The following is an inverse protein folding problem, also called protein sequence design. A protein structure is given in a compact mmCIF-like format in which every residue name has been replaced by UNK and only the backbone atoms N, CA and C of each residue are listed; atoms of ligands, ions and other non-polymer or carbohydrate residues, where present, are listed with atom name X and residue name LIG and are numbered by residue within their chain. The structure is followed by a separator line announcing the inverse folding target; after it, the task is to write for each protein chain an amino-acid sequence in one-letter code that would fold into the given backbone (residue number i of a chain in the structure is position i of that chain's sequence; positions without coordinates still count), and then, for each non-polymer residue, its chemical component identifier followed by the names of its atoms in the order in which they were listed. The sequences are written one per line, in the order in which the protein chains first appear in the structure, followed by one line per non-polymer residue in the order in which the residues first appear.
data_IF_599263804113
#
_entry.id   IF_599263804113
#
_cell.length_a   1.000
_cell.length_b   1.000
_cell.length_c   1.000
_cell.angle_alpha   90.00
_cell.angle_beta   90.00
_cell.angle_gamma   90.00
#
_symmetry.space_group_name_H-M   'P 1'
#
loop_
_entity.id
_entity.type
_entity.pdbx_description
1 polymer ?
#
# COMPACT_ATOMS: atom_id res chain seq x y z
N UNK A 1 22.21 -33.95 -23.81
CA UNK A 1 22.22 -33.17 -22.22
C UNK A 1 20.82 -32.45 -22.15
N UNK A 2 19.53 -32.69 -22.14
CA UNK A 2 18.50 -31.96 -21.49
C UNK A 2 18.89 -30.70 -20.75
N UNK A 3 19.31 -29.72 -20.97
CA UNK A 3 19.18 -28.48 -20.06
C UNK A 3 17.92 -28.58 -19.17
N UNK A 4 17.70 -29.03 -18.06
CA UNK A 4 16.35 -28.18 -17.03
C UNK A 4 16.52 -27.33 -17.32
N UNK A 5 15.86 -26.38 -17.76
CA UNK A 5 15.31 -25.07 -17.87
C UNK A 5 14.67 -24.59 -16.02
N UNK A 6 15.87 -24.25 -15.72
CA UNK A 6 15.23 -23.96 -13.89
C UNK A 6 14.11 -23.08 -14.45
N UNK A 7 12.95 -23.54 -14.08
CA UNK A 7 11.58 -23.28 -13.98
C UNK A 7 11.49 -22.11 -12.98
N UNK A 8 12.20 -20.47 -12.87
CA UNK A 8 12.03 -19.83 -11.96
C UNK A 8 10.73 -19.58 -11.22
N UNK A 9 11.40 -20.19 -10.02
CA UNK A 9 9.72 -19.72 -9.23
C UNK A 9 9.58 -18.07 -8.90
N UNK A 10 8.62 -17.34 -9.54
CA UNK A 10 8.52 -16.63 -10.14
C UNK A 10 7.59 -16.29 -8.87
N UNK A 11 7.75 -15.27 -7.94
CA UNK A 11 6.95 -15.00 -6.24
C UNK A 11 5.57 -13.98 -7.68
N UNK A 12 4.61 -14.70 -7.08
CA UNK A 12 2.97 -14.27 -7.74
C UNK A 12 2.74 -13.34 -7.10
N UNK A 13 3.35 -11.77 -7.13
CA UNK A 13 2.32 -10.78 -6.23
C UNK A 13 0.71 -10.47 -6.56
N UNK A 14 0.34 -10.93 -7.69
CA UNK A 14 -1.11 -10.98 -8.11
C UNK A 14 -1.92 -10.95 -6.65
N UNK A 15 -1.92 -11.58 -5.32
CA UNK A 15 -2.92 -11.38 -4.67
C UNK A 15 -2.25 -10.35 -3.63
N UNK A 16 -0.97 -10.39 -3.55
CA UNK A 16 -0.64 -9.04 -2.57
C UNK A 16 -1.58 -7.51 -3.16
N UNK A 17 -1.16 -7.26 -4.43
CA UNK A 17 -1.55 -6.82 -4.59
C UNK A 17 -3.26 -6.59 -4.99
N UNK A 18 -4.14 -7.71 -4.86
CA UNK A 18 -5.36 -7.34 -5.26
C UNK A 18 -6.10 -7.43 -3.83
N UNK A 19 -5.04 -7.82 -2.35
CA UNK A 19 -5.47 -7.42 -0.90
C UNK A 19 -5.41 -6.02 -0.72
N UNK A 20 -4.26 -5.04 -1.29
CA UNK A 20 -3.73 -3.72 -1.26
C UNK A 20 -4.91 -2.81 -1.68
N UNK A 21 -5.39 -3.43 -3.27
CA UNK A 21 -6.55 -2.89 -3.97
C UNK A 21 -8.24 -2.74 -2.99
N UNK A 22 -7.86 -3.61 -2.32
CA UNK A 22 -9.03 -4.08 -1.01
C UNK A 22 -9.26 -3.24 -0.19
N UNK A 23 -8.05 -3.09 0.83
CA UNK A 23 -7.99 -2.44 1.94
C UNK A 23 -7.82 -0.45 1.43
N UNK A 24 -7.33 -0.39 0.53
CA UNK A 24 -7.09 0.62 -0.11
C UNK A 24 -8.97 1.65 -0.19
N UNK A 25 -9.39 0.64 -1.15
CA UNK A 25 -11.15 0.64 -1.34
C UNK A 25 -11.67 0.86 0.23
N UNK A 26 -11.55 0.10 1.10
CA UNK A 26 -11.99 0.47 1.81
C UNK A 26 -11.56 1.43 2.65
N UNK A 27 -10.34 2.07 3.11
CA UNK A 27 -10.25 3.48 3.57
C UNK A 27 -10.20 4.29 2.46
N UNK A 28 -10.87 4.33 1.33
CA UNK A 28 -11.32 5.66 0.12
C UNK A 28 -12.44 5.85 0.33
N UNK A 29 -13.58 4.84 0.45
CA UNK A 29 -14.87 4.38 0.25
C UNK A 29 -15.33 4.09 1.30
N UNK A 30 -14.65 3.65 2.62
CA UNK A 30 -15.64 3.39 4.12
C UNK A 30 -17.15 3.92 4.00
N UNK A 31 -17.51 2.63 3.57
CA UNK A 31 -19.05 3.40 4.21
C UNK A 31 -20.62 2.40 4.21
N UNK A 32 -20.85 2.37 5.22
CA UNK A 32 -21.61 1.19 5.59
C UNK A 32 -22.80 1.06 4.91
N UNK A 33 -23.83 2.44 4.33
CA UNK A 33 -24.59 2.19 3.48
C UNK A 33 -24.11 2.01 1.78
N UNK A 34 -23.43 3.01 1.22
CA UNK A 34 -22.67 2.46 0.02
C UNK A 34 -22.16 1.07 -0.04
N UNK A 35 -21.70 0.43 0.68
CA UNK A 35 -21.18 -0.82 1.07
C UNK A 35 -22.05 -2.31 0.93
N UNK A 36 -23.70 -1.83 1.60
CA UNK A 36 -24.35 -2.48 1.52
C UNK A 36 -25.31 -2.48 -0.09
N UNK A 37 -25.13 -1.28 -0.38
CA UNK A 37 -25.94 -1.30 -2.05
C UNK A 37 -24.97 -1.41 -3.16
N UNK A 38 -23.36 -1.78 -3.02
CA UNK A 38 -22.49 -2.45 -3.70
C UNK A 38 -22.47 -4.10 -3.14
N UNK A 39 -23.01 -4.76 -2.40
CA UNK A 39 -22.88 -5.99 -1.74
C UNK A 39 -24.16 -6.25 -2.53
N UNK A 40 -25.53 -5.79 -2.36
CA UNK A 40 -26.81 -5.89 -3.38
C UNK A 40 -26.37 -5.76 -4.75
N UNK A 41 -26.11 -5.11 -5.50
CA UNK A 41 -25.77 -4.77 -6.57
C UNK A 41 -24.99 -6.23 -7.54
N UNK A 42 -23.71 -6.35 -6.89
CA UNK A 42 -22.83 -7.86 -6.79
C UNK A 42 -23.30 -8.80 -6.39
N UNK A 43 -24.55 -9.29 -6.02
CA UNK A 43 -25.09 -10.06 -5.76
C UNK A 43 -26.12 -10.29 -6.81
N UNK A 44 -26.65 -9.14 -7.50
CA UNK A 44 -27.54 -9.12 -8.48
C UNK A 44 -27.05 -9.79 -9.64
N UNK A 45 -25.57 -9.23 -9.66
CA UNK A 45 -24.65 -9.75 -10.87
C UNK A 45 -23.77 -10.96 -10.56
N UNK A 46 -24.08 -11.78 -9.71
CA UNK A 46 -23.57 -12.97 -9.43
C UNK A 46 -22.90 -13.94 -10.31
N UNK A 47 -23.51 -14.15 -11.81
CA UNK A 47 -22.79 -14.68 -12.96
C UNK A 47 -22.05 -14.07 -13.38
N UNK A 48 -21.62 -12.91 -13.34
CA UNK A 48 -20.88 -12.55 -14.24
C UNK A 48 -19.25 -12.48 -12.95
N UNK A 49 -18.37 -11.99 -13.40
CA UNK A 49 -17.03 -12.23 -12.69
C UNK A 49 -17.03 -10.68 -12.30
N UNK A 50 -17.31 -9.75 -12.71
CA UNK A 50 -17.40 -8.04 -12.66
C UNK A 50 -18.40 -7.86 -11.18
N UNK A 51 -19.36 -9.24 -10.82
CA UNK A 51 -20.10 -8.72 -9.91
C UNK A 51 -19.72 -9.29 -8.43
N UNK A 52 -19.22 -10.40 -8.71
CA UNK A 52 -18.11 -10.97 -7.76
C UNK A 52 -17.33 -9.93 -6.83
N UNK A 53 -16.44 -9.37 -8.06
CA UNK A 53 -15.45 -7.93 -7.62
C UNK A 53 -16.22 -7.25 -6.93
N UNK A 54 -17.67 -6.65 -7.22
CA UNK A 54 -18.36 -5.62 -7.21
C UNK A 54 -18.59 -6.06 -5.41
N UNK A 55 -19.24 -7.17 -5.18
CA UNK A 55 -19.38 -7.62 -4.01
C UNK A 55 -18.31 -7.61 -3.19
N UNK A 56 -17.46 -7.92 -3.65
CA UNK A 56 -15.34 -8.08 -2.64
C UNK A 56 -15.25 -6.92 -2.18
N UNK A 57 -15.68 -5.76 -2.65
CA UNK A 57 -15.72 -4.17 -3.00
C UNK A 57 -16.43 -3.59 -2.25
N UNK A 58 -17.60 -4.10 -2.02
CA UNK A 58 -19.02 -4.00 -1.09
C UNK A 58 -18.80 -4.04 0.17
N UNK A 59 -18.08 -5.55 0.51
CA UNK A 59 -17.68 -5.85 1.75
C UNK A 59 -16.57 -5.07 2.27
N UNK A 60 -15.88 -4.51 1.61
CA UNK A 60 -14.60 -3.85 2.27
C UNK A 60 -15.06 -2.30 2.35
N UNK A 61 -16.09 -1.88 2.02
CA UNK A 61 -16.06 -0.65 1.83
C UNK A 61 -17.51 -0.44 3.19
N UNK A 62 -18.12 -1.86 3.79
CA UNK A 62 -19.02 -1.61 4.71
C UNK A 62 -18.49 -2.03 5.91
N UNK A 63 -17.27 -2.68 5.52
CA UNK A 63 -15.91 -2.95 7.05
C UNK A 63 -15.03 -1.28 6.98
N UNK A 64 -14.90 -0.61 6.00
CA UNK A 64 -14.47 0.41 6.37
C UNK A 64 -15.59 1.55 6.74
N UNK A 65 -16.67 1.35 6.59
CA UNK A 65 -18.28 2.17 6.93
C UNK A 65 -18.05 1.65 8.92
N UNK A 66 -18.18 0.64 8.81
CA UNK A 66 -18.04 0.43 10.42
C UNK A 66 -16.82 1.26 11.14
N UNK A 67 -15.76 1.69 10.67
CA UNK A 67 -14.22 1.56 11.20
C UNK A 67 -14.81 3.38 11.58
N UNK A 68 -15.41 3.64 10.92
CA UNK A 68 -15.29 5.14 9.94
C UNK A 68 -16.71 5.70 11.19
N UNK A 69 -17.64 4.79 11.51
CA UNK A 69 -19.16 5.26 11.22
C UNK A 69 -19.82 6.03 11.04
N UNK A 70 -19.92 5.90 9.04
CA UNK A 70 -20.39 7.00 8.28
C UNK A 70 -21.38 5.56 7.56
N UNK A 71 -22.46 5.69 7.01
CA UNK A 71 -23.79 5.92 6.16
C UNK A 71 -23.92 6.84 5.23
N UNK A 72 -23.76 6.68 4.35
CA UNK A 72 -24.17 7.36 3.15
C UNK A 72 -23.30 8.74 3.11
N UNK A 73 -22.34 8.79 3.17
CA UNK A 73 -21.36 9.77 3.59
C UNK A 73 -21.66 10.98 4.36
N UNK A 74 -23.31 11.34 5.13
CA UNK A 74 -23.86 12.14 5.42
C UNK A 74 -24.52 11.96 7.06
N UNK A 75 -24.16 10.34 6.78
CA UNK A 75 -25.06 10.07 8.54
C UNK A 75 -23.87 9.88 9.20
N UNK A 76 -23.70 10.00 10.49
CA UNK A 76 -22.58 9.87 10.93
C UNK A 76 -23.49 8.87 12.04
N UNK A 77 -23.46 7.36 12.70
CA UNK A 77 -23.74 6.67 13.57
C UNK A 77 -23.22 6.89 14.72
N UNK A 78 -22.05 6.69 14.69
CA UNK A 78 -21.34 6.80 15.91
C UNK A 78 -19.61 7.68 15.80
N UNK A 79 -19.17 8.16 16.35
CA UNK A 79 -17.93 8.52 16.51
C UNK A 79 -16.97 7.51 16.19
N UNK A 80 -16.18 7.95 14.75
CA UNK A 80 -15.19 6.88 14.28
C UNK A 80 -14.19 6.13 15.30
N UNK A 81 -14.26 5.13 15.04
CA UNK A 81 -13.00 4.11 16.19
C UNK A 81 -11.47 4.64 15.95
N UNK A 82 -10.94 5.21 14.51
CA UNK A 82 -10.17 6.03 14.28
C UNK A 82 -9.91 6.83 14.08
N UNK A 83 -9.35 8.00 14.89
CA UNK A 83 -9.74 9.34 14.97
C UNK A 83 -9.32 10.08 13.37
N UNK A 84 -9.94 10.14 12.14
CA UNK A 84 -9.86 10.62 10.82
C UNK A 84 -10.73 11.52 10.82
N UNK A 85 -10.23 12.77 10.26
CA UNK A 85 -10.99 13.69 9.38
C UNK A 85 -12.50 13.20 8.68
N UNK A 86 -13.32 14.34 9.15
CA UNK A 86 -14.72 14.37 8.79
C UNK A 86 -15.36 13.21 7.13
N UNK A 87 -16.22 12.58 7.24
CA UNK A 87 -16.50 11.57 5.86
C UNK A 87 -15.89 11.84 4.54
N UNK A 88 -15.45 13.47 4.02
CA UNK A 88 -15.26 14.09 3.05
C UNK A 88 -14.35 14.82 2.90
N UNK A 89 -13.31 14.31 3.82
CA UNK A 89 -12.00 14.28 4.38
C UNK A 89 -10.80 14.12 2.99
N UNK A 90 -10.29 15.45 2.41
CA UNK A 90 -9.66 15.18 0.87
C UNK A 90 -8.12 14.14 1.84
N UNK A 91 -8.16 14.45 2.82
CA UNK A 91 -7.62 13.60 4.14
C UNK A 91 -7.12 12.04 3.83
N UNK A 92 -8.73 11.19 3.48
CA UNK A 92 -8.99 10.14 3.71
C UNK A 92 -8.41 9.73 2.44
N UNK A 93 -8.44 10.14 1.03
CA UNK A 93 -7.57 10.01 -0.14
C UNK A 93 -6.71 10.46 -0.04
N UNK A 94 -5.99 11.20 -0.04
CA UNK A 94 -4.47 11.15 0.25
C UNK A 94 -4.13 10.18 0.68
N UNK A 95 -4.59 9.94 2.26
CA UNK A 95 -3.95 8.31 2.94
C UNK A 95 -4.10 6.93 2.16
N UNK A 96 -5.40 7.04 1.30
CA UNK A 96 -5.48 5.47 1.04
C UNK A 96 -4.57 5.80 -0.30
N UNK A 97 -4.35 6.58 -1.23
CA UNK A 97 -3.40 6.63 -2.66
C UNK A 97 -1.83 6.28 -2.00
N UNK A 98 -1.74 7.46 -0.74
CA UNK A 98 -0.60 6.97 -0.16
C UNK A 98 0.12 5.72 -0.01
N UNK A 99 -0.76 5.08 0.44
CA UNK A 99 -0.78 3.61 0.92
C UNK A 99 -0.66 3.00 -0.11
N UNK A 100 -1.23 3.10 -1.21
CA UNK A 100 -1.39 2.26 -2.87
C UNK A 100 0.02 2.80 -3.26
N UNK A 101 0.40 3.82 -3.10
CA UNK A 101 2.00 3.75 -3.58
C UNK A 101 2.92 3.25 -3.35
N UNK A 102 3.22 3.47 -1.45
CA UNK A 102 3.90 2.67 -0.67
C UNK A 102 3.93 1.07 -0.87
N UNK A 103 2.81 0.68 -0.61
CA UNK A 103 2.00 -0.51 -0.85
C UNK A 103 2.65 -1.68 -2.28
N UNK A 104 2.40 -0.85 -3.26
CA UNK A 104 2.84 -1.47 -4.52
C UNK A 104 4.56 -1.35 -4.30
N UNK A 105 5.52 -0.31 -3.65
CA UNK A 105 6.78 -0.08 -3.87
C UNK A 105 7.31 -1.42 -2.81
N UNK A 106 6.73 -1.55 -1.71
CA UNK A 106 6.80 -2.38 -0.77
C UNK A 106 7.05 -3.73 -1.55
N UNK A 107 5.58 -3.80 -1.88
CA UNK A 107 5.07 -5.51 -3.49
C UNK A 107 6.31 -5.83 -4.06
N UNK A 108 6.91 -4.81 -4.87
CA UNK A 108 7.67 -4.93 -5.99
C UNK A 108 9.60 -4.74 -5.46
N UNK A 109 9.64 -4.06 -4.05
CA UNK A 109 10.39 -4.60 -3.38
C UNK A 109 10.87 -5.96 -2.89
N UNK A 110 9.70 -6.56 -2.13
CA UNK A 110 10.16 -7.51 -1.42
C UNK A 110 10.36 -8.54 -2.53
N UNK A 111 9.37 -8.70 -3.91
CA UNK A 111 9.96 -9.30 -5.08
C UNK A 111 11.15 -9.27 -5.97
N UNK A 112 11.70 -8.20 -5.71
CA UNK A 112 13.11 -8.20 -5.77
C UNK A 112 14.24 -8.70 -5.33
N UNK A 113 13.98 -8.61 -3.68
CA UNK A 113 15.05 -9.32 -2.83
C UNK A 113 14.73 -10.86 -2.79
N UNK A 114 13.23 -11.35 -3.15
CA UNK A 114 13.25 -12.79 -3.33
C UNK A 114 14.12 -13.57 -4.44
N UNK A 115 13.66 -12.69 -5.38
CA UNK A 115 14.43 -13.14 -7.01
C UNK A 115 15.87 -12.58 -6.81
N UNK A 116 16.73 -12.02 -6.03
CA UNK A 116 18.17 -12.20 -5.83
C UNK A 116 18.95 -13.13 -5.68
N UNK A 117 19.92 -13.19 -5.91
CA UNK A 117 20.35 -14.69 -5.40
C UNK A 117 21.73 -14.07 -4.41
N UNK A 118 22.13 -13.07 -4.83
CA UNK A 118 23.46 -12.22 -3.58
C UNK A 118 22.85 -12.01 -2.46
N UNK A 119 23.75 -12.30 -1.11
CA UNK A 119 23.15 -12.11 0.30
C UNK A 119 23.34 -10.39 -0.02
N UNK A 120 24.48 -10.51 0.17
CA UNK A 120 24.68 -8.43 -0.37
C UNK A 120 23.89 -7.83 -0.94
N UNK A 121 23.51 -8.29 -2.06
CA UNK A 121 22.79 -7.22 -2.85
C UNK A 121 21.31 -7.22 -2.23
N UNK A 122 20.79 -8.64 -1.59
CA UNK A 122 19.52 -8.41 -0.92
C UNK A 122 19.21 -7.36 0.19
N UNK A 123 20.29 -7.07 0.58
CA UNK A 123 20.71 -6.05 1.85
C UNK A 123 20.91 -4.87 1.40
N UNK A 124 22.36 -4.50 0.54
CA UNK A 124 23.11 -2.96 0.63
C UNK A 124 22.44 -2.44 -0.52
N UNK A 125 21.66 -3.26 -1.69
CA UNK A 125 21.21 -2.99 -3.06
C UNK A 125 20.33 -2.08 -2.75
N UNK A 126 20.19 -0.46 -3.46
CA UNK A 126 18.86 0.11 -3.51
C UNK A 126 17.36 -1.21 -3.95
N UNK A 127 17.97 -1.89 -4.92
CA UNK A 127 16.78 -3.11 -4.96
C UNK A 127 16.75 -3.84 -3.74
N UNK A 128 17.52 -3.94 -2.59
CA UNK A 128 16.74 -4.07 -1.94
C UNK A 128 16.74 -3.97 -0.35
N UNK A 129 16.68 -4.42 0.75
CA UNK A 129 16.43 -3.90 2.45
C UNK A 129 16.40 -1.94 1.98
N UNK A 130 18.20 -1.90 1.64
CA UNK A 130 18.17 -0.26 1.55
C UNK A 130 17.55 0.46 1.06
N UNK A 131 17.13 0.15 -0.31
CA UNK A 131 15.91 0.49 -0.82
C UNK A 131 14.34 1.09 -0.16
N UNK A 132 14.18 -0.59 0.42
CA UNK A 132 12.76 -0.10 1.05
C UNK A 132 12.68 0.97 2.06
N UNK A 133 13.82 1.10 2.85
CA UNK A 133 14.13 1.36 4.17
C UNK A 133 13.93 3.31 3.59
N UNK A 134 14.60 3.25 2.30
CA UNK A 134 14.74 4.47 2.00
C UNK A 134 13.38 5.29 1.08
N UNK A 135 12.37 4.10 0.66
CA UNK A 135 11.54 4.68 0.07
C UNK A 135 9.98 4.74 1.00
N UNK A 136 10.27 3.88 2.40
CA UNK A 136 9.57 4.65 3.54
C UNK A 136 10.11 5.62 4.20
N UNK A 137 11.16 5.98 4.42
CA UNK A 137 11.70 7.20 4.93
C UNK A 137 11.02 8.69 3.59
N UNK A 138 10.76 8.29 2.24
CA UNK A 138 10.29 9.34 1.60
C UNK A 138 8.99 9.14 1.62
N UNK A 139 8.33 8.23 1.96
CA UNK A 139 6.72 8.24 1.87
C UNK A 139 5.94 8.85 3.54
N UNK A 140 6.65 8.41 4.78
CA UNK A 140 6.89 9.02 5.95
C UNK A 140 6.75 10.14 6.06
N UNK A 141 7.42 10.83 5.19
CA UNK A 141 8.23 12.62 5.09
C UNK A 141 6.54 12.98 3.99
N UNK A 142 6.71 12.03 3.53
CA UNK A 142 5.50 13.07 2.29
C UNK A 142 4.01 12.75 3.40
N UNK A 143 3.81 11.97 3.84
CA UNK A 143 2.27 12.02 4.58
C UNK A 143 2.37 13.08 5.39
N UNK A 144 3.55 13.06 6.75
CA UNK A 144 3.76 14.51 7.71
C UNK A 144 3.77 15.69 6.76
N UNK A 145 4.34 15.93 5.76
CA UNK A 145 4.46 16.96 5.25
C UNK A 145 2.91 17.65 4.39
N UNK A 146 1.73 16.71 4.16
CA UNK A 146 0.71 16.49 3.89
C UNK A 146 -0.39 16.54 5.23
N UNK A 147 0.23 16.75 6.30
CA UNK A 147 -0.52 16.88 7.03
C UNK A 147 0.10 18.23 7.68
N UNK A 148 -0.36 19.52 7.83
CA UNK A 148 0.00 20.98 7.92
C UNK A 148 0.27 21.39 9.18
N UNK A 149 0.11 20.31 10.19
CA UNK A 149 -0.16 20.61 11.39
C UNK A 149 1.27 19.91 12.12
N UNK A 150 2.34 19.65 11.32
CA UNK A 150 3.23 18.79 11.54
C UNK A 150 4.55 20.12 11.10
N UNK A 151 5.27 20.62 11.90
CA UNK A 151 7.02 21.46 11.27
C UNK A 151 7.68 20.30 11.22
N UNK A 152 7.55 19.22 10.57
CA UNK A 152 8.87 18.26 10.76
C UNK A 152 10.33 18.98 9.94
N UNK A 153 11.42 18.88 10.71
CA UNK A 153 12.63 18.90 9.71
C UNK A 153 13.18 17.80 8.48
N UNK A 154 13.30 18.13 7.67
CA UNK A 154 13.58 17.56 6.75
C UNK A 154 15.08 17.03 6.69
N UNK A 155 15.70 17.08 7.41
CA UNK A 155 17.21 16.94 8.31
C UNK A 155 16.97 15.16 8.69
N UNK A 156 16.37 14.56 8.71
CA UNK A 156 16.34 13.23 8.88
C UNK A 156 15.60 12.11 7.91
N UNK A 157 15.12 12.97 7.07
CA UNK A 157 14.94 12.44 5.28
C UNK A 157 16.26 12.66 4.51
N UNK A 158 16.68 13.39 4.63
CA UNK A 158 17.91 13.81 3.75
C UNK A 158 19.91 12.51 4.07
N UNK A 159 19.62 12.23 6.01
CA UNK A 159 20.67 11.77 6.53
C UNK A 159 19.89 9.91 5.66
N UNK A 160 18.91 9.80 5.80
CA UNK A 160 18.17 8.54 5.40
C UNK A 160 18.83 8.39 4.08
N UNK A 161 18.46 9.32 3.31
CA UNK A 161 18.53 8.87 1.65
C UNK A 161 19.87 8.99 1.69
N UNK A 162 20.88 9.89 2.07
CA UNK A 162 22.64 10.10 1.99
C UNK A 162 23.50 8.62 2.25
N UNK A 163 22.64 8.04 3.64
CA UNK A 163 22.90 6.80 3.98
C UNK A 163 23.26 5.70 3.05
N UNK A 164 22.05 5.58 2.51
CA UNK A 164 21.48 4.92 1.69
C UNK A 164 22.30 4.93 0.38
N UNK A 165 22.64 5.82 -0.35
CA UNK A 165 23.24 6.27 -1.35
C UNK A 165 24.51 5.71 -1.33
N UNK A 166 25.48 5.97 -0.02
CA UNK A 166 26.79 5.28 -0.02
C UNK A 166 26.99 4.30 0.79
N UNK A 167 25.91 3.49 1.11
CA UNK A 167 25.88 2.33 1.40
C UNK A 167 25.69 1.36 0.16
N UNK A 168 25.21 1.62 -1.34
CA UNK A 168 25.04 1.34 -2.04
C UNK A 168 26.92 1.83 -3.30
N UNK A 169 27.22 2.57 -2.51
CA UNK A 169 28.41 3.19 -3.30
C UNK A 169 29.39 1.91 -2.89
N UNK A 170 29.53 1.96 -1.63
CA UNK A 170 30.00 0.99 -0.94
C UNK A 170 30.33 -0.63 -1.47
N UNK A 171 29.15 -0.88 -1.44
CA UNK A 171 28.47 -2.38 -2.24
C UNK A 171 29.25 -2.41 -3.70
N UNK A 172 29.40 -1.31 -4.50
CA UNK A 172 29.77 -1.45 -5.67
C UNK A 172 31.60 -1.74 -5.84
N UNK A 173 32.00 -1.08 -4.39
CA UNK A 173 33.44 -0.66 -4.60
C UNK A 173 34.09 -1.89 -4.33
N UNK A 174 32.97 -2.78 -3.06
CA UNK A 174 33.16 -4.06 -2.91
C UNK A 174 33.01 -4.99 -3.83
N UNK A 175 32.53 -5.38 -4.78
CA UNK A 175 31.92 -6.00 -5.91
C UNK A 175 32.68 -5.98 -7.27
N UNK A 176 33.60 -5.14 -6.75
CA UNK A 176 35.27 -5.42 -8.02
C UNK A 176 36.24 -6.20 -7.77
#
# INVERSE_FOLDING_TARGET
VISKVKQSDHVDTTLATAVLFILVFALMLGDIGLGVVLVLLGLLMRKKTSGKMIAVLGIASFVGGLIYGDAFYSIHLYPSVIPVADAFSYQRFINAILLLIVGQFCIGKVKAIYNEQSMVNKVFSIKGVVGIVMGLAVAAYVAIAVDTTWHVSYLPLVVVLVLGIVLNFIKKALDK
#
